data_IF_637291880091
#
_entry.id   IF_637291880091
#
_cell.length_a   1.000
_cell.length_b   1.000
_cell.length_c   1.000
_cell.angle_alpha   90.00
_cell.angle_beta   90.00
_cell.angle_gamma   90.00
#
_symmetry.space_group_name_H-M   'P 1'
#
loop_
_entity.id
_entity.type
_entity.pdbx_description
1 polymer ?
#
# COMPACT_ATOMS: atom_id res chain seq x y z
N UNK A 1 -14.17 -33.51 69.96
CA UNK A 1 -14.54 -32.45 69.72
C UNK A 1 -13.52 -32.17 68.62
N UNK A 2 -14.00 -32.46 67.07
CA UNK A 2 -13.43 -32.07 65.89
C UNK A 2 -13.59 -31.09 65.60
N UNK A 3 -12.60 -30.01 65.23
CA UNK A 3 -13.11 -28.87 64.26
C UNK A 3 -12.88 -29.05 62.70
N UNK A 4 -13.84 -28.85 61.97
CA UNK A 4 -14.09 -28.82 60.50
C UNK A 4 -13.89 -27.20 60.21
N UNK A 5 -12.50 -27.26 59.64
CA UNK A 5 -12.55 -26.32 58.73
C UNK A 5 -12.83 -26.08 57.40
N UNK A 6 -13.52 -25.19 56.49
CA UNK A 6 -14.18 -25.70 55.35
C UNK A 6 -12.72 -24.69 54.36
N UNK A 7 -12.84 -26.18 53.58
CA UNK A 7 -11.98 -25.97 52.10
C UNK A 7 -12.64 -25.01 51.24
N UNK A 8 -12.36 -23.72 51.33
CA UNK A 8 -12.46 -22.86 50.01
C UNK A 8 -12.18 -23.12 48.83
N UNK A 9 -12.50 -23.74 48.09
CA UNK A 9 -12.35 -24.11 46.62
C UNK A 9 -12.36 -22.37 45.93
N UNK A 10 -11.42 -21.84 45.82
CA UNK A 10 -11.03 -20.83 44.78
C UNK A 10 -11.18 -21.51 43.50
N UNK A 11 -12.47 -21.43 42.90
CA UNK A 11 -12.40 -21.25 41.31
C UNK A 11 -11.79 -20.15 40.89
N UNK A 12 -10.38 -19.96 40.54
CA UNK A 12 -10.09 -19.06 39.53
C UNK A 12 -10.50 -19.17 38.03
N UNK A 13 -11.66 -18.30 37.51
CA UNK A 13 -12.41 -17.96 36.58
C UNK A 13 -11.33 -17.53 35.84
N UNK A 14 -11.15 -18.45 34.84
CA UNK A 14 -9.58 -17.83 33.54
C UNK A 14 -10.59 -17.15 32.38
N UNK A 15 -10.45 -15.52 32.76
CA UNK A 15 -11.11 -14.76 32.09
C UNK A 15 -10.03 -14.78 30.75
N UNK A 16 -10.46 -15.79 29.60
CA UNK A 16 -10.28 -15.40 28.34
C UNK A 16 -10.74 -14.01 27.53
N UNK A 17 -9.75 -12.91 27.52
CA UNK A 17 -10.07 -11.85 26.73
C UNK A 17 -9.65 -11.85 25.60
N UNK A 18 -10.34 -12.08 24.38
CA UNK A 18 -10.73 -12.46 23.41
C UNK A 18 -10.15 -10.89 22.52
N UNK A 19 -8.95 -11.38 22.38
CA UNK A 19 -8.24 -10.09 21.52
C UNK A 19 -8.31 -9.71 20.50
N UNK A 20 -9.18 -8.39 20.18
CA UNK A 20 -9.55 -8.44 18.53
C UNK A 20 -8.10 -7.95 18.32
N UNK A 21 -7.90 -9.14 17.07
CA UNK A 21 -7.07 -9.21 16.24
C UNK A 21 -7.23 -8.56 14.04
N UNK A 22 -6.40 -7.57 13.74
CA UNK A 22 -6.19 -6.61 13.13
C UNK A 22 -4.93 -7.69 11.96
N UNK A 23 -5.26 -7.27 10.87
CA UNK A 23 -4.72 -8.15 9.91
C UNK A 23 -4.52 -6.91 9.04
N UNK A 24 -3.41 -6.34 8.49
CA UNK A 24 -2.46 -5.34 7.77
C UNK A 24 -1.83 -5.71 6.92
N UNK A 25 -2.29 -5.29 5.47
CA UNK A 25 -1.53 -5.84 4.14
C UNK A 25 -0.44 -4.99 3.66
N UNK A 26 0.55 -4.74 3.91
CA UNK A 26 1.47 -3.86 3.28
C UNK A 26 2.09 -4.82 2.09
N UNK A 27 2.65 -3.76 0.88
CA UNK A 27 3.99 -4.13 -0.13
C UNK A 27 5.04 -4.38 0.43
N UNK A 28 5.62 -5.08 -0.06
CA UNK A 28 7.39 -4.94 0.39
C UNK A 28 7.77 -3.85 -0.15
N UNK A 29 9.07 -3.46 1.39
CA UNK A 29 9.62 -2.05 0.92
C UNK A 29 8.71 -1.11 1.20
N UNK A 30 7.53 -0.95 1.35
CA UNK A 30 6.56 0.06 1.78
C UNK A 30 6.62 0.25 3.66
N UNK A 31 6.03 1.45 3.91
CA UNK A 31 5.96 1.36 5.46
C UNK A 31 4.43 1.06 6.01
N UNK A 32 4.78 0.54 7.06
CA UNK A 32 3.33 -0.15 7.66
C UNK A 32 3.24 0.34 8.59
N UNK A 33 1.98 0.84 9.05
CA UNK A 33 1.38 1.27 10.37
C UNK A 33 0.50 0.25 11.34
N UNK A 34 1.27 -0.19 12.24
CA UNK A 34 0.22 -0.72 13.12
C UNK A 34 -0.75 -0.34 14.79
N UNK A 35 -1.56 -0.52 14.18
CA UNK A 35 -3.01 0.25 14.95
C UNK A 35 -2.58 0.04 16.65
N UNK A 36 -2.23 0.72 17.39
CA UNK A 36 -2.71 0.61 18.94
C UNK A 36 -3.40 1.83 19.60
N UNK A 37 -4.49 1.64 19.43
CA UNK A 37 -5.48 2.90 20.59
C UNK A 37 -6.16 2.78 21.69
N UNK A 38 -5.72 3.59 22.29
CA UNK A 38 -6.01 3.42 23.63
C UNK A 38 -7.21 4.29 23.99
N UNK A 39 -8.55 4.51 24.36
CA UNK A 39 -9.62 5.24 24.68
C UNK A 39 -9.67 5.55 25.61
N UNK A 40 -8.74 5.19 26.82
CA UNK A 40 -9.36 5.35 28.18
C UNK A 40 -9.02 7.15 28.34
N UNK A 41 -9.08 7.50 29.49
CA UNK A 41 -8.61 8.49 29.97
C UNK A 41 -7.28 8.67 31.32
N UNK A 42 -6.78 10.30 31.15
CA UNK A 42 -5.75 10.42 32.00
C UNK A 42 -4.09 9.60 31.57
N UNK A 43 -3.64 9.59 30.52
CA UNK A 43 -2.40 9.06 30.11
C UNK A 43 -1.56 10.63 30.67
N UNK A 44 -0.44 9.60 31.32
CA UNK A 44 0.63 10.73 31.82
C UNK A 44 2.04 9.31 31.30
N UNK A 45 2.74 10.23 30.24
CA UNK A 45 3.56 9.25 29.12
C UNK A 45 4.79 8.92 30.45
N UNK A 46 5.49 9.91 31.28
CA UNK A 46 6.12 9.49 32.15
C UNK A 46 6.09 8.43 33.68
N UNK A 47 4.49 7.96 33.51
CA UNK A 47 4.04 6.79 33.97
C UNK A 47 4.04 5.30 32.98
N UNK A 48 4.40 5.38 31.98
CA UNK A 48 3.86 4.75 31.10
C UNK A 48 4.95 3.82 30.48
N UNK A 49 4.55 2.79 30.31
CA UNK A 49 5.27 1.46 29.73
C UNK A 49 4.50 0.97 28.29
N UNK A 50 5.25 0.99 26.55
CA UNK A 50 4.43 0.94 25.95
C UNK A 50 5.87 -0.14 25.25
N UNK A 51 4.90 -2.13 24.74
CA UNK A 51 5.99 -2.52 24.16
C UNK A 51 5.18 -2.47 22.96
N UNK A 52 5.96 -2.99 21.64
CA UNK A 52 5.56 -3.81 20.83
C UNK A 52 6.71 -5.05 20.49
N UNK A 53 6.22 -5.88 20.60
CA UNK A 53 6.57 -7.36 20.40
C UNK A 53 6.35 -8.22 19.69
N UNK A 54 6.86 -9.01 18.70
CA UNK A 54 6.66 -10.51 18.20
C UNK A 54 5.79 -11.38 19.21
N UNK A 55 4.31 -11.71 18.80
CA UNK A 55 3.73 -12.02 19.59
C UNK A 55 4.00 -14.01 19.71
N UNK A 56 5.02 -14.25 18.65
CA UNK A 56 5.58 -15.52 18.72
C UNK A 56 6.65 -15.78 19.94
N UNK A 57 6.63 -16.88 20.36
CA UNK A 57 7.44 -17.07 21.88
C UNK A 57 8.64 -18.08 21.67
N UNK A 58 8.84 -18.05 20.14
CA UNK A 58 10.29 -18.91 19.58
C UNK A 58 11.31 -17.58 19.40
N UNK A 59 10.83 -16.82 19.34
CA UNK A 59 11.66 -15.39 18.68
C UNK A 59 12.77 -14.96 19.88
N UNK A 60 13.80 -15.69 19.60
CA UNK A 60 14.96 -15.41 20.46
C UNK A 60 15.19 -13.40 20.93
N UNK A 61 14.82 -13.10 20.08
CA UNK A 61 14.72 -11.58 20.48
C UNK A 61 12.77 -11.13 19.89
N UNK A 62 12.19 -10.49 20.81
CA UNK A 62 10.78 -10.50 19.97
C UNK A 62 10.50 -8.90 20.51
N UNK A 63 11.12 -7.70 21.28
CA UNK A 63 11.67 -6.64 20.99
C UNK A 63 11.00 -5.71 20.08
N UNK A 64 9.99 -5.50 19.09
CA UNK A 64 10.41 -4.41 18.38
C UNK A 64 10.41 -3.34 18.51
N UNK A 65 9.38 -2.33 19.63
CA UNK A 65 9.98 -0.88 20.14
C UNK A 65 9.51 -0.71 21.27
N UNK A 66 9.92 0.25 22.20
CA UNK A 66 9.70 0.20 23.10
C UNK A 66 9.82 1.64 23.98
N UNK A 67 8.68 2.10 24.49
CA UNK A 67 9.10 3.36 25.15
C UNK A 67 8.71 3.09 26.77
N UNK A 68 9.64 3.96 27.40
CA UNK A 68 9.81 4.06 28.83
C UNK A 68 9.55 5.36 29.86
N UNK A 69 8.94 5.57 30.51
CA UNK A 69 9.14 6.95 31.10
C UNK A 69 8.51 7.88 30.07
N UNK A 70 7.78 7.86 28.77
CA UNK A 70 7.81 8.72 27.64
C UNK A 70 8.63 9.37 26.74
N UNK A 71 10.02 7.93 26.75
CA UNK A 71 11.05 8.04 26.09
C UNK A 71 11.20 7.03 25.34
N UNK A 72 11.85 6.77 24.15
CA UNK A 72 12.04 5.41 23.27
C UNK A 72 13.16 5.21 24.19
N UNK A 73 13.34 4.12 23.79
CA UNK A 73 14.28 2.68 24.24
C UNK A 73 15.10 1.70 23.45
N UNK A 74 16.00 2.58 22.68
CA UNK A 74 16.74 1.24 21.65
C UNK A 74 17.52 0.43 22.36
N UNK A 75 17.88 0.63 23.45
CA UNK A 75 18.66 -0.66 24.25
C UNK A 75 18.22 -1.76 24.44
N UNK A 76 16.46 -2.12 24.47
CA UNK A 76 16.24 -3.53 24.52
C UNK A 76 15.27 -3.97 23.21
N UNK A 77 15.54 -2.99 22.32
CA UNK A 77 14.92 -3.14 20.77
C UNK A 77 16.06 -4.36 19.95
N UNK A 78 15.45 -4.96 19.49
CA UNK A 78 15.64 -5.90 18.75
C UNK A 78 16.76 -5.50 17.67
N UNK A 79 17.99 -6.31 16.75
CA UNK A 79 18.64 -5.36 16.01
C UNK A 79 17.56 -4.74 14.87
N UNK A 80 17.27 -5.83 13.99
CA UNK A 80 15.96 -6.19 13.01
C UNK A 80 15.05 -4.90 12.84
N UNK A 81 15.23 -4.18 14.04
CA UNK A 81 13.95 -3.34 14.26
C UNK A 81 14.77 -2.21 14.61
N UNK A 82 16.29 -2.04 14.80
CA UNK A 82 16.44 -0.82 15.27
C UNK A 82 16.74 0.41 13.46
N UNK A 83 16.18 1.51 14.11
CA UNK A 83 16.08 2.68 12.68
C UNK A 83 15.35 2.56 12.04
N UNK A 84 14.29 1.58 12.04
CA UNK A 84 13.24 0.94 11.45
C UNK A 84 11.52 1.38 11.96
N UNK A 85 11.69 1.83 13.09
CA UNK A 85 10.47 2.03 14.35
C UNK A 85 10.24 3.40 14.66
N UNK A 86 8.65 4.30 14.62
CA UNK A 86 8.80 5.01 15.54
C UNK A 86 7.22 4.97 15.70
N UNK A 87 6.91 5.55 16.98
CA UNK A 87 5.67 6.04 17.45
C UNK A 87 5.05 7.37 16.69
N UNK A 88 3.99 7.65 16.69
CA UNK A 88 3.46 9.13 16.49
C UNK A 88 4.03 10.44 17.83
N UNK A 89 4.63 10.79 18.07
CA UNK A 89 4.69 11.36 19.15
C UNK A 89 3.64 12.72 19.26
N UNK A 90 3.39 12.93 18.81
CA UNK A 90 2.18 13.95 18.48
C UNK A 90 1.08 13.04 18.95
N UNK A 91 0.61 12.14 19.28
CA UNK A 91 -0.20 11.19 19.02
C UNK A 91 -0.79 10.80 20.67
N UNK A 92 0.51 10.67 21.34
CA UNK A 92 0.70 9.74 22.44
C UNK A 92 -0.24 9.95 23.16
N UNK A 93 -0.15 11.40 24.17
CA UNK A 93 -1.53 11.95 24.68
C UNK A 93 -2.52 11.74 24.93
N UNK A 94 -3.00 11.35 23.26
CA UNK A 94 -4.12 10.83 22.82
C UNK A 94 -4.30 9.67 22.74
N UNK A 95 -3.53 8.04 23.50
CA UNK A 95 -4.04 7.21 23.69
C UNK A 95 -3.57 6.31 22.23
N UNK A 96 -2.71 7.00 21.08
CA UNK A 96 -2.68 6.57 20.25
C UNK A 96 -0.90 6.30 19.99
N UNK A 97 -0.63 4.54 20.33
CA UNK A 97 0.53 4.38 20.32
C UNK A 97 1.08 3.16 19.21
N UNK A 98 0.39 4.06 17.70
CA UNK A 98 1.09 2.71 16.32
C UNK A 98 2.10 3.23 16.18
N UNK A 99 2.94 2.15 16.11
CA UNK A 99 3.97 1.80 15.74
C UNK A 99 4.29 2.09 13.67
N UNK A 100 4.55 3.15 13.47
CA UNK A 100 5.32 3.09 12.18
C UNK A 100 6.63 2.64 11.99
N UNK A 101 6.22 1.11 11.27
CA UNK A 101 7.59 0.67 10.54
C UNK A 101 7.89 0.65 8.96
N UNK A 102 9.05 0.63 8.92
CA UNK A 102 9.75 1.42 7.49
C UNK A 102 10.51 0.53 7.18
N UNK A 103 10.57 0.78 5.58
CA UNK A 103 10.42 -0.41 4.39
C UNK A 103 10.56 -2.10 4.54
N UNK A 104 9.56 -2.43 4.65
CA UNK A 104 8.65 -4.06 5.10
C UNK A 104 9.15 -4.84 4.14
N UNK A 105 9.74 -5.89 5.49
CA UNK A 105 10.03 -7.06 4.17
C UNK A 105 9.61 -8.28 4.46
N UNK A 106 9.56 -9.67 3.84
CA UNK A 106 9.29 -10.67 4.04
C UNK A 106 9.58 -11.05 6.10
N UNK A 107 10.97 -10.68 6.26
CA UNK A 107 11.39 -11.16 8.00
C UNK A 107 10.08 -10.28 8.59
N UNK A 108 9.41 -9.48 8.02
CA UNK A 108 8.42 -8.63 9.32
C UNK A 108 6.98 -9.08 8.84
N UNK A 109 7.01 -10.04 8.46
CA UNK A 109 5.78 -10.78 8.33
C UNK A 109 5.32 -11.69 9.45
N UNK A 110 5.02 -10.98 10.70
CA UNK A 110 4.89 -11.70 11.75
C UNK A 110 2.93 -10.82 12.46
N UNK A 111 2.98 -11.73 13.76
CA UNK A 111 1.75 -11.35 14.54
C UNK A 111 2.58 -10.54 15.76
N UNK A 112 2.30 -9.05 15.68
CA UNK A 112 2.75 -7.84 16.60
C UNK A 112 1.34 -8.33 17.36
N UNK A 113 2.28 -7.67 19.11
CA UNK A 113 1.15 -7.55 20.02
C UNK A 113 1.75 -6.21 20.60
N UNK A 114 0.81 -5.36 20.63
CA UNK A 114 1.36 -3.76 21.53
C UNK A 114 0.73 -4.03 22.76
N UNK A 115 1.29 -4.05 24.05
CA UNK A 115 1.38 -3.94 25.58
C UNK A 115 1.72 -2.40 25.66
N UNK A 116 0.10 -1.73 26.59
CA UNK A 116 0.80 -0.97 27.70
C UNK A 116 0.14 -0.96 28.89
N UNK A 117 1.35 -0.40 29.49
CA UNK A 117 1.66 -0.85 31.29
C UNK A 117 1.30 0.35 31.72
N UNK A 118 0.79 0.79 32.71
CA UNK A 118 0.55 1.87 33.74
C UNK A 118 1.02 2.22 34.87
N UNK A 119 2.32 2.65 35.06
CA UNK A 119 2.70 2.95 36.58
C UNK A 119 2.08 3.61 37.46
N UNK A 120 1.28 3.10 38.72
CA UNK A 120 0.67 3.56 39.19
C UNK A 120 1.35 2.73 40.89
N UNK A 121 0.49 2.43 41.73
CA UNK A 121 1.30 1.68 43.12
C UNK A 121 1.71 0.77 42.40
N UNK A 122 1.44 -0.17 41.64
CA UNK A 122 1.85 -1.06 41.21
C UNK A 122 1.52 -0.76 39.45
N UNK A 123 2.54 -2.02 38.36
CA UNK A 123 2.93 -1.86 37.17
C UNK A 123 0.94 -2.38 36.77
N UNK A 124 0.38 -2.30 36.76
CA UNK A 124 -0.80 -2.71 35.38
C UNK A 124 -0.57 -2.66 33.66
N UNK A 125 -1.38 -3.79 33.17
CA UNK A 125 -1.78 -3.98 31.68
C UNK A 125 -2.83 -2.66 31.89
N UNK A 126 -2.80 -1.86 30.90
CA UNK A 126 -3.68 -0.84 30.55
C UNK A 126 -4.85 -1.16 29.26
N UNK A 127 -3.85 -1.35 28.67
CA UNK A 127 -4.68 -2.19 26.86
C UNK A 127 -3.43 -2.72 26.31
N UNK A 128 -3.90 -3.93 25.23
CA UNK A 128 -3.41 -4.69 24.48
C UNK A 128 -4.24 -4.94 23.43
N UNK A 129 -3.28 -5.14 22.37
CA UNK A 129 -3.94 -5.44 20.82
C UNK A 129 -2.64 -6.15 20.28
N UNK A 130 -3.37 -7.01 19.05
CA UNK A 130 -2.60 -7.65 18.29
C UNK A 130 -2.62 -6.61 16.48
N UNK A 131 -1.74 -7.42 16.44
CA UNK A 131 -1.85 -6.82 14.64
C UNK A 131 -1.04 -7.66 14.13
N UNK A 132 -1.66 -8.70 12.57
CA UNK A 132 -0.85 -9.69 12.06
C UNK A 132 -0.70 -8.10 10.74
N UNK A 133 0.63 -8.30 10.67
CA UNK A 133 1.30 -8.02 9.22
C UNK A 133 1.67 -9.27 8.00
N UNK A 134 0.80 -8.79 6.70
CA UNK A 134 0.51 -9.38 5.94
C UNK A 134 1.42 -8.89 4.68
N UNK A 135 1.99 -9.33 3.91
CA UNK A 135 2.75 -9.01 3.20
C UNK A 135 2.17 -9.13 1.44
N UNK A 136 1.72 -8.16 0.42
CA UNK A 136 0.62 -8.48 -0.52
C UNK A 136 1.00 -7.31 -1.70
N UNK A 137 1.86 -7.15 -3.42
CA UNK A 137 1.12 -6.42 -3.91
C UNK A 137 0.67 -7.21 -4.92
N UNK A 138 -0.25 -6.45 -5.58
CA UNK A 138 -1.46 -6.41 -6.65
C UNK A 138 -0.24 -6.89 -8.39
N UNK A 139 -0.56 -7.73 -9.09
CA UNK A 139 0.24 -7.96 -10.18
C UNK A 139 0.07 -7.52 -11.19
N UNK A 140 0.76 -6.44 -12.39
CA UNK A 140 0.15 -5.88 -13.33
C UNK A 140 -0.82 -6.60 -14.34
N UNK A 141 -1.56 -6.10 -14.79
CA UNK A 141 -2.59 -6.58 -15.58
C UNK A 141 -2.42 -7.27 -16.18
N UNK A 142 -2.71 -8.43 -16.63
CA UNK A 142 -2.19 -9.82 -17.49
C UNK A 142 -1.90 -9.11 -19.03
N UNK A 143 -0.79 -9.42 -19.39
CA UNK A 143 -0.93 -9.46 -21.12
C UNK A 143 -0.66 -10.92 -22.01
N UNK A 144 -1.79 -10.71 -22.46
CA UNK A 144 -2.11 -11.98 -23.11
C UNK A 144 -1.74 -11.68 -25.22
N UNK A 145 -1.00 -12.67 -25.21
CA UNK A 145 -0.54 -12.84 -26.80
C UNK A 145 -1.05 -14.43 -27.38
N UNK A 146 -1.19 -14.14 -28.39
CA UNK A 146 -1.83 -14.87 -29.22
C UNK A 146 -1.14 -15.14 -31.22
N UNK A 147 -1.39 -15.70 -31.50
CA UNK A 147 -1.17 -16.13 -33.17
C UNK A 147 -2.01 -14.95 -33.59
N UNK A 148 -1.76 -14.28 -34.83
CA UNK A 148 -2.58 -13.15 -35.09
C UNK A 148 -4.00 -14.02 -36.17
N UNK A 149 -3.08 -14.90 -37.05
CA UNK A 149 -3.83 -15.85 -38.32
C UNK A 149 -4.24 -16.96 -37.69
N UNK A 150 -5.31 -17.42 -37.51
CA UNK A 150 -5.32 -19.10 -37.24
C UNK A 150 -6.31 -19.36 -38.09
N UNK A 151 -6.75 -19.56 -39.53
CA UNK A 151 -7.59 -19.64 -40.26
C UNK A 151 -7.26 -21.13 -40.83
N UNK A 152 -6.42 -22.34 -40.21
CA UNK A 152 -5.81 -23.76 -39.83
C UNK A 152 -6.43 -24.32 -38.74
N UNK A 153 -7.84 -24.58 -38.80
CA UNK A 153 -8.65 -25.69 -37.87
C UNK A 153 -7.64 -26.69 -37.59
N UNK A 154 -7.20 -27.04 -36.30
CA UNK A 154 -6.44 -28.40 -35.73
C UNK A 154 -5.21 -28.36 -35.88
N UNK A 155 -4.14 -27.07 -36.31
CA UNK A 155 -3.15 -26.92 -35.93
C UNK A 155 -2.63 -26.29 -34.61
N UNK A 156 -1.58 -26.92 -34.00
CA UNK A 156 -0.80 -26.05 -33.23
C UNK A 156 -0.61 -24.72 -32.80
N UNK A 157 -1.81 -23.94 -31.67
CA UNK A 157 -1.42 -22.67 -31.39
C UNK A 157 -0.64 -22.43 -30.10
N UNK A 158 0.10 -20.99 -29.80
CA UNK A 158 0.51 -21.30 -29.09
C UNK A 158 0.28 -19.64 -28.47
N UNK A 159 -0.32 -19.59 -27.02
CA UNK A 159 -0.23 -18.31 -26.51
C UNK A 159 0.68 -18.26 -25.19
N UNK A 160 0.79 -16.59 -24.92
CA UNK A 160 1.61 -16.50 -24.20
C UNK A 160 1.07 -15.12 -23.35
N UNK A 161 1.32 -15.66 -21.70
CA UNK A 161 0.64 -14.50 -20.89
C UNK A 161 1.72 -14.32 -19.92
N UNK A 162 1.94 -13.07 -19.78
CA UNK A 162 2.69 -11.95 -18.86
C UNK A 162 2.57 -11.07 -18.31
N UNK A 163 2.83 -11.11 -16.89
CA UNK A 163 2.37 -10.77 -15.86
C UNK A 163 3.61 -10.00 -14.97
N UNK A 164 4.07 -9.10 -13.87
CA UNK A 164 5.07 -8.55 -13.33
C UNK A 164 4.33 -8.14 -11.99
N UNK A 165 5.42 -6.97 -11.34
CA UNK A 165 6.02 -7.20 -10.01
C UNK A 165 4.65 -7.39 -8.64
N UNK A 166 4.21 -8.72 -8.74
CA UNK A 166 3.42 -8.79 -7.64
C UNK A 166 4.07 -9.78 -6.72
N UNK A 167 3.23 -9.90 -5.07
CA UNK A 167 3.90 -10.45 -4.16
C UNK A 167 2.51 -11.11 -3.41
N UNK A 168 2.55 -12.08 -3.33
CA UNK A 168 3.14 -13.02 -2.66
C UNK A 168 3.65 -14.34 -4.30
N UNK A 169 4.27 -15.06 -4.17
CA UNK A 169 4.10 -16.24 -5.57
C UNK A 169 2.86 -16.74 -5.83
N UNK A 170 2.27 -16.26 -7.20
CA UNK A 170 0.83 -16.58 -7.35
C UNK A 170 0.76 -17.92 -7.66
N UNK A 171 -1.24 -18.37 -7.95
CA UNK A 171 -1.38 -19.06 -8.72
C UNK A 171 -2.16 -18.46 -10.33
N UNK A 172 -1.53 -19.85 -11.15
CA UNK A 172 -1.84 -19.36 -12.46
C UNK A 172 -2.74 -20.32 -13.07
N UNK A 173 -3.63 -19.61 -14.14
CA UNK A 173 -4.75 -20.77 -14.78
C UNK A 173 -4.94 -20.41 -16.01
N UNK A 174 -5.10 -20.86 -16.76
CA UNK A 174 -5.41 -20.78 -18.25
C UNK A 174 -6.83 -21.65 -18.20
N UNK A 175 -7.53 -20.56 -19.05
CA UNK A 175 -9.59 -21.44 -18.65
C UNK A 175 -9.52 -20.61 -20.22
N UNK A 176 -10.01 -22.16 -20.75
CA UNK A 176 -11.18 -22.02 -22.05
C UNK A 176 -11.86 -21.42 -22.06
N UNK A 177 -12.74 -20.20 -22.31
CA UNK A 177 -13.87 -19.64 -21.55
C UNK A 177 -15.24 -20.17 -22.83
N UNK A 178 -14.68 -21.27 -23.58
CA UNK A 178 -16.03 -21.64 -24.61
C UNK A 178 -16.81 -22.86 -23.75
N UNK A 179 -15.97 -23.65 -23.10
CA UNK A 179 -16.60 -24.42 -22.25
C UNK A 179 -16.01 -24.16 -20.76
N UNK A 180 -15.42 -23.26 -20.08
CA UNK A 180 -15.07 -22.98 -19.47
C UNK A 180 -14.01 -24.41 -18.26
N UNK A 181 -13.31 -25.29 -19.63
CA UNK A 181 -12.42 -26.13 -18.80
C UNK A 181 -11.19 -25.59 -18.23
N UNK A 182 -10.35 -26.09 -17.71
CA UNK A 182 -9.17 -25.35 -17.45
C UNK A 182 -8.17 -26.60 -17.98
N UNK A 183 -7.18 -25.53 -18.26
CA UNK A 183 -5.95 -25.97 -19.48
C UNK A 183 -4.67 -26.08 -18.84
N UNK A 184 -3.88 -27.14 -18.78
CA UNK A 184 -2.69 -27.15 -18.19
C UNK A 184 -1.52 -25.77 -18.95
N UNK A 185 -0.67 -25.45 -18.12
CA UNK A 185 0.29 -24.42 -18.98
C UNK A 185 1.22 -25.33 -19.94
N UNK A 186 1.99 -25.42 -20.54
CA UNK A 186 2.84 -25.95 -20.98
C UNK A 186 4.21 -25.51 -20.77
N UNK A 187 4.36 -24.31 -20.40
CA UNK A 187 5.49 -23.49 -19.55
C UNK A 187 5.00 -22.87 -18.49
N UNK A 188 5.70 -23.12 -17.67
CA UNK A 188 5.26 -21.50 -16.45
C UNK A 188 6.80 -21.52 -15.98
N UNK A 189 6.96 -20.10 -15.98
CA UNK A 189 8.29 -19.49 -15.21
C UNK A 189 7.83 -18.34 -14.34
N UNK A 190 8.17 -18.17 -12.93
CA UNK A 190 8.08 -17.19 -12.08
C UNK A 190 9.09 -16.85 -11.51
N UNK A 191 9.89 -15.64 -11.77
CA UNK A 191 11.10 -14.96 -11.61
C UNK A 191 10.92 -14.00 -10.18
N UNK A 192 11.95 -14.63 -9.79
CA UNK A 192 11.54 -13.15 -7.90
C UNK A 192 12.81 -12.21 -8.78
N UNK A 193 12.43 -10.87 -7.83
CA UNK A 193 13.48 -9.69 -8.09
C UNK A 193 13.87 -9.63 -7.50
N UNK A 194 14.85 -8.34 -7.01
CA UNK A 194 15.51 -7.89 -5.92
C UNK A 194 14.85 -6.99 -4.90
N UNK A 195 13.49 -6.69 -5.16
CA UNK A 195 12.90 -5.93 -4.50
C UNK A 195 11.65 -6.64 -3.78
N UNK A 196 11.80 -8.09 -4.04
CA UNK A 196 11.58 -9.28 -3.40
C UNK A 196 9.80 -9.32 -4.24
N UNK A 197 9.52 -8.99 -4.82
CA UNK A 197 8.25 -9.16 -5.82
C UNK A 197 8.84 -10.21 -7.24
N UNK A 198 7.23 -10.59 -7.94
CA UNK A 198 7.59 -11.67 -9.05
C UNK A 198 6.97 -11.48 -10.10
N UNK A 199 7.65 -11.90 -11.45
CA UNK A 199 6.92 -12.32 -12.55
C UNK A 199 6.88 -13.36 -13.11
N UNK A 200 5.52 -13.22 -13.86
CA UNK A 200 5.11 -14.52 -14.23
C UNK A 200 5.22 -14.52 -15.96
N UNK A 201 5.89 -15.50 -16.07
CA UNK A 201 5.52 -16.24 -18.01
C UNK A 201 4.56 -17.44 -18.14
N UNK A 202 4.08 -17.59 -18.53
CA UNK A 202 3.38 -18.56 -19.40
C UNK A 202 3.40 -18.76 -20.64
N UNK A 203 2.98 -20.35 -21.01
CA UNK A 203 2.83 -20.85 -22.32
C UNK A 203 2.02 -21.32 -22.27
N UNK A 204 0.51 -21.68 -23.43
CA UNK A 204 -0.20 -22.60 -23.72
C UNK A 204 -0.10 -22.95 -25.03
N UNK A 205 0.48 -24.39 -25.01
CA UNK A 205 -0.10 -24.84 -26.66
C UNK A 205 -1.55 -25.51 -26.56
N UNK A 206 -2.29 -25.40 -27.59
CA UNK A 206 -3.61 -26.15 -28.11
C UNK A 206 -3.75 -26.25 -29.15
N UNK A 207 -4.68 -26.87 -29.42
CA UNK A 207 -4.77 -26.85 -30.89
C UNK A 207 -6.24 -26.17 -31.38
N UNK A 208 -5.84 -25.27 -32.48
CA UNK A 208 -6.83 -24.44 -32.75
C UNK A 208 -8.61 -24.81 -33.00
N UNK A 209 -9.33 -24.22 -32.68
CA UNK A 209 -10.89 -24.75 -32.73
C UNK A 209 -11.51 -23.18 -33.27
N UNK A 210 -12.73 -23.26 -33.74
CA UNK A 210 -13.40 -22.37 -34.10
C UNK A 210 -14.10 -21.17 -33.48
N UNK A 211 -13.50 -20.14 -33.06
CA UNK A 211 -14.45 -18.64 -32.13
C UNK A 211 -13.73 -19.63 -30.96
N UNK A 212 -12.26 -19.88 -30.71
CA UNK A 212 -11.78 -20.55 -29.86
C UNK A 212 -11.39 -19.03 -28.61
N UNK A 213 -11.81 -19.26 -27.19
CA UNK A 213 -11.55 -18.01 -26.40
C UNK A 213 -11.26 -18.77 -25.25
N UNK A 214 -9.59 -17.96 -24.95
CA UNK A 214 -8.91 -18.17 -24.16
C UNK A 214 -8.51 -17.10 -23.12
N UNK A 215 -9.09 -17.27 -21.20
CA UNK A 215 -8.42 -16.39 -20.28
C UNK A 215 -7.24 -17.07 -19.90
N UNK A 216 -6.19 -16.03 -19.53
CA UNK A 216 -5.17 -16.27 -18.66
C UNK A 216 -5.15 -15.40 -17.14
N UNK A 217 -5.33 -15.99 -16.36
CA UNK A 217 -6.05 -15.74 -14.98
C UNK A 217 -4.52 -16.03 -13.91
N UNK A 218 -4.38 -14.66 -13.26
CA UNK A 218 -3.13 -15.01 -11.83
C UNK A 218 -4.37 -14.26 -10.82
N UNK A 219 -3.96 -15.44 -9.98
CA UNK A 219 -4.82 -15.16 -8.78
C UNK A 219 -3.51 -14.45 -7.58
N UNK A 220 -3.74 -13.33 -6.83
CA UNK A 220 -2.90 -13.43 -5.39
C UNK A 220 -4.18 -13.46 -4.33
N UNK A 221 -3.88 -14.51 -3.69
CA UNK A 221 -4.89 -15.27 -2.33
C UNK A 221 -4.66 -14.39 -1.49
N UNK A 222 -3.78 -13.75 -0.98
CA UNK A 222 -3.49 -12.84 0.20
C UNK A 222 -5.00 -11.38 -0.30
N UNK A 223 -4.89 -10.45 -1.34
CA UNK A 223 -5.60 -9.66 -1.74
C UNK A 223 -6.89 -10.19 -2.10
N UNK A 224 -7.47 -11.49 -2.42
CA UNK A 224 -8.83 -12.24 -2.69
C UNK A 224 -8.64 -11.61 -4.17
N UNK A 225 -7.42 -11.43 -5.15
CA UNK A 225 -7.70 -10.83 -6.13
C UNK A 225 -7.62 -12.10 -7.21
N UNK A 226 -8.31 -11.81 -8.37
CA UNK A 226 -8.08 -12.40 -9.53
C UNK A 226 -8.02 -11.37 -11.25
N UNK A 227 -6.43 -11.56 -11.41
CA UNK A 227 -6.47 -10.75 -12.46
C UNK A 227 -6.44 -11.68 -13.91
N UNK A 228 -7.34 -10.59 -14.82
CA UNK A 228 -7.62 -11.94 -16.25
C UNK A 228 -7.61 -11.26 -17.68
N UNK A 229 -6.67 -11.99 -18.41
CA UNK A 229 -6.86 -11.41 -19.85
C UNK A 229 -7.12 -12.27 -20.92
N UNK A 230 -7.93 -11.68 -21.73
CA UNK A 230 -8.99 -12.74 -22.81
C UNK A 230 -8.77 -12.55 -24.12
N UNK A 231 -8.13 -13.60 -24.94
CA UNK A 231 -8.14 -13.62 -26.35
C UNK A 231 -9.00 -14.21 -27.01
N UNK A 232 -9.93 -13.11 -27.88
CA UNK A 232 -11.07 -13.54 -28.76
C UNK A 232 -10.20 -13.68 -29.87
N UNK A 233 -10.41 -14.80 -30.92
CA UNK A 233 -10.38 -14.69 -32.26
C UNK A 233 -10.71 -13.45 -33.03
N UNK A 234 -9.87 -12.54 -33.77
CA UNK A 234 -10.32 -11.74 -34.58
C UNK A 234 -10.51 -12.15 -36.04
N UNK A 235 -11.45 -11.67 -36.72
CA UNK A 235 -11.48 -12.15 -38.26
C UNK A 235 -11.45 -11.20 -38.88
N UNK A 236 -10.59 -11.27 -40.01
CA UNK A 236 -10.10 -10.00 -40.73
C UNK A 236 -11.29 -9.84 -41.42
N UNK A 237 -11.97 -8.62 -41.28
CA UNK A 237 -12.91 -7.91 -42.56
C UNK A 237 -12.10 -6.71 -42.92
N UNK A 238 -11.86 -7.50 -43.93
CA UNK A 238 -10.74 -6.51 -45.03
C UNK A 238 -11.64 -5.47 -45.67
N UNK A 239 -11.13 -4.25 -45.06
CA UNK A 239 -11.50 -2.58 -44.82
C UNK A 239 -10.55 -1.92 -46.04
N UNK A 240 -10.06 -2.54 -47.13
CA UNK A 240 -9.39 -0.88 -47.47
C UNK A 240 -8.84 -0.08 -46.86
N UNK A 241 -7.77 0.26 -46.88
CA UNK A 241 -7.04 1.59 -47.36
C UNK A 241 -7.78 3.05 -46.01
N UNK A 242 -6.98 2.73 -45.01
CA UNK A 242 -5.80 4.31 -45.01
C UNK A 242 -4.89 3.96 -43.72
N UNK A 243 -3.80 3.75 -43.71
CA UNK A 243 -2.65 4.35 -43.12
C UNK A 243 -2.95 5.71 -42.89
N UNK A 244 -3.43 6.06 -41.66
CA UNK A 244 -2.93 8.09 -40.99
C UNK A 244 -2.21 7.50 -40.17
N UNK A 245 -0.41 8.36 -40.99
CA UNK A 245 0.26 8.39 -40.33
C UNK A 245 0.13 9.43 -39.45
N UNK A 246 -0.48 9.91 -38.70
CA UNK A 246 -0.20 11.06 -38.02
C UNK A 246 1.68 11.70 -37.94
N UNK A 247 1.85 11.97 -39.12
CA UNK A 247 2.91 13.42 -39.64
C UNK A 247 1.98 14.52 -39.26
N UNK A 248 2.53 14.97 -37.40
CA UNK A 248 1.67 16.14 -37.07
C UNK A 248 2.80 17.04 -37.80
N UNK A 249 2.61 17.31 -38.76
CA UNK A 249 2.96 19.09 -39.37
C UNK A 249 2.98 19.19 -40.30
N UNK A 250 1.41 20.37 -39.95
CA UNK A 250 1.19 21.13 -41.23
C UNK A 250 0.83 22.75 -40.34
N UNK A 251 1.49 24.02 -40.29
CA UNK A 251 1.24 25.02 -39.66
C UNK A 251 -0.30 25.89 -39.57
N UNK A 252 -1.03 25.98 -38.37
CA UNK A 252 -1.73 26.99 -38.26
C UNK A 252 -1.17 28.28 -37.49
N UNK A 253 -0.77 29.21 -38.05
CA UNK A 253 -0.99 30.38 -36.92
C UNK A 253 -1.78 31.05 -37.09
N UNK A 254 -2.16 31.28 -35.88
CA UNK A 254 -3.08 32.24 -35.48
C UNK A 254 -4.38 31.84 -34.40
N UNK A 255 -4.38 32.42 -33.68
CA UNK A 255 -5.28 32.87 -32.07
C UNK A 255 -4.96 32.54 -31.06
N UNK A 256 -3.62 32.00 -30.41
CA UNK A 256 -3.46 32.05 -29.26
C UNK A 256 -2.29 33.36 -28.73
N UNK A 257 -2.23 34.31 -28.97
CA UNK A 257 -1.46 35.64 -29.01
C UNK A 257 -2.06 36.30 -28.13
N UNK A 258 -3.46 36.81 -28.51
CA UNK A 258 -4.50 37.96 -28.02
C UNK A 258 -4.20 38.05 -26.71
N UNK A 259 -4.74 37.09 -25.94
CA UNK A 259 -4.97 36.84 -24.74
C UNK A 259 -4.35 37.07 -23.50
N UNK A 260 -2.78 36.99 -24.13
CA UNK A 260 -1.36 36.68 -22.94
C UNK A 260 -1.08 38.16 -23.17
N UNK A 261 -0.66 38.52 -24.66
CA UNK A 261 -0.22 39.77 -24.38
C UNK A 261 -1.43 41.24 -23.91
N UNK A 262 -2.61 40.95 -23.96
CA UNK A 262 -3.32 41.73 -23.27
C UNK A 262 -3.21 41.68 -21.52
N UNK A 263 -3.19 40.55 -20.81
CA UNK A 263 -2.97 40.27 -19.63
C UNK A 263 -1.46 40.98 -19.22
N UNK A 264 -0.87 41.42 -20.41
CA UNK A 264 0.79 41.33 -19.88
C UNK A 264 0.69 42.80 -19.55
N UNK A 265 -0.13 43.50 -20.57
CA UNK A 265 -0.25 44.76 -21.14
C UNK A 265 -1.33 45.28 -20.01
N UNK A 266 -2.54 44.65 -19.26
CA UNK A 266 -3.30 45.18 -17.98
C UNK A 266 -2.83 44.86 -16.96
N UNK A 267 -1.73 44.17 -16.59
CA UNK A 267 -0.59 43.72 -15.22
C UNK A 267 0.56 44.99 -15.41
N UNK A 268 0.71 45.32 -15.99
CA UNK A 268 2.02 46.65 -16.66
C UNK A 268 0.82 48.14 -16.16
N UNK A 269 0.06 48.34 -16.72
CA UNK A 269 -0.88 49.11 -16.74
C UNK A 269 -1.35 49.12 -15.26
N UNK A 270 -1.30 48.17 -14.35
CA UNK A 270 -2.22 48.12 -13.07
C UNK A 270 -0.72 48.64 -11.70
N UNK A 271 0.54 48.14 -12.76
CA UNK A 271 1.63 48.67 -11.95
C UNK A 271 2.54 49.99 -12.10
N UNK A 272 1.84 50.48 -13.02
CA UNK A 272 2.06 52.11 -13.18
C UNK A 272 1.23 52.63 -12.31
N UNK A 273 -0.67 52.27 -12.35
CA UNK A 273 -1.05 53.34 -11.94
C UNK A 273 -1.44 52.62 -9.79
N UNK A 274 -0.24 51.94 -9.62
CA UNK A 274 -0.23 51.83 -8.14
C UNK A 274 1.46 52.44 -7.55
N UNK A 275 2.24 52.43 -8.73
CA UNK A 275 3.23 53.12 -8.41
C UNK A 275 2.89 54.75 -8.48
N UNK A 276 1.75 55.07 -9.54
CA UNK A 276 1.86 56.61 -9.36
C UNK A 276 0.90 57.07 -8.30
N UNK A 277 0.19 56.45 -7.90
CA UNK A 277 -0.85 56.92 -6.68
C UNK A 277 0.00 56.58 -5.52
N UNK A 278 1.27 55.52 -5.29
CA UNK A 278 2.02 55.19 -4.22
C UNK A 278 2.75 56.95 -4.11
N UNK A 279 3.73 57.12 -5.71
CA UNK A 279 4.00 58.50 -5.78
C UNK A 279 3.26 59.90 -5.65
N UNK A 280 1.86 59.96 -5.95
CA UNK A 280 0.63 60.83 -5.59
C UNK A 280 0.68 60.82 -3.85
N UNK A 281 0.41 60.28 -2.84
CA UNK A 281 0.55 59.45 -1.84
C UNK A 281 1.81 59.72 -0.93
N UNK A 282 2.97 59.49 -1.57
CA UNK A 282 4.36 60.09 -1.34
C UNK A 282 4.18 62.00 -1.02
N UNK A 283 3.91 62.37 -2.42
CA UNK A 283 4.21 63.56 -2.66
C UNK A 283 3.65 64.45 -1.60
N UNK A 284 2.08 64.49 -1.26
CA UNK A 284 1.15 64.43 -0.44
C UNK A 284 1.51 64.01 1.12
N UNK A 285 2.17 62.95 1.58
CA UNK A 285 2.73 63.47 2.78
C UNK A 285 4.16 64.62 2.86
N UNK A 286 5.02 64.45 1.75
CA UNK A 286 5.63 65.71 1.95
C UNK A 286 5.58 67.44 1.78
N UNK A 287 3.95 67.55 1.65
CA UNK A 287 3.05 68.86 1.81
C UNK A 287 2.79 69.07 3.49
N UNK A 288 2.56 68.07 4.50
CA UNK A 288 2.82 68.40 5.61
C UNK A 288 3.62 68.14 6.59
N UNK A 289 5.20 68.94 6.07
CA UNK A 289 6.09 68.38 7.01
C UNK A 289 7.21 69.94 6.56
N UNK A 290 5.97 70.75 5.98
CA UNK A 290 7.22 72.13 5.70
C UNK A 290 5.69 73.32 5.44
N UNK A 291 5.66 73.44 7.09
CA UNK A 291 4.87 74.97 7.39
C UNK A 291 4.73 74.68 8.72
N UNK A 292 5.79 75.79 9.87
CA UNK A 292 5.83 76.09 11.07
C UNK A 292 4.75 75.69 11.91
#
# INVERSE_FOLDING_TARGET
FSHNLPFFSLSFNLVVIALEETTIVSKPGDNATLSCIYRGRELHLKNLRVYWQIADDQEECSVVHALISGQDNESEQCIHFKNRTQLFWDRLENGDFSLLLLNVSQSDEHRYKCVVLQKTEYTKVIHQTEVVLSLAASYSQPILSGPINSDSTGEEMTFSCRSGNGYPKPNVYWVNKTDDSHLPPSELKITPHTDGTYSVFSTLKVKATSNMQIECSIENKILRENLSANYTQQNQSDGSSTERHKNLERNGRGAQAAGIVSIVILLGLLAVLTCCLWRRRSSKLVSYTGNE
#
